data_IF_719927792748
#
_entry.id   IF_719927792748
#
_cell.length_a   1.000
_cell.length_b   1.000
_cell.length_c   1.000
_cell.angle_alpha   90.00
_cell.angle_beta   90.00
_cell.angle_gamma   90.00
#
_symmetry.space_group_name_H-M   'P 1'
#
loop_
_entity.id
_entity.type
_entity.pdbx_description
1 polymer ?
#
# COMPACT_ATOMS: atom_id res chain seq x y z
N UNK A 1 11.95 8.81 -12.66
CA UNK A 1 10.91 9.34 -12.93
C UNK A 1 9.96 8.38 -11.88
N UNK A 2 8.99 9.40 -12.16
CA UNK A 2 7.44 9.05 -10.76
C UNK A 2 7.34 7.90 -11.69
N UNK A 3 6.49 6.71 -10.99
CA UNK A 3 5.65 5.65 -11.75
C UNK A 3 3.92 6.29 -11.83
N UNK A 4 3.75 6.71 -13.21
CA UNK A 4 2.26 6.55 -12.77
C UNK A 4 1.33 6.26 -11.63
N UNK A 5 0.26 6.56 -11.47
CA UNK A 5 -0.91 5.99 -10.58
C UNK A 5 -1.81 5.99 -11.88
N UNK A 6 -2.78 4.57 -12.16
CA UNK A 6 -3.46 3.99 -12.96
C UNK A 6 -4.64 4.39 -12.35
N UNK A 7 -5.81 4.70 -12.77
CA UNK A 7 -7.48 4.53 -12.36
C UNK A 7 -8.14 4.37 -13.79
N UNK A 8 -8.80 3.61 -13.28
CA UNK A 8 -10.13 3.07 -14.68
C UNK A 8 -11.36 4.35 -13.57
N UNK A 9 -12.18 5.31 -15.08
CA UNK A 9 -12.92 6.31 -14.89
C UNK A 9 -13.84 5.17 -14.23
N UNK A 10 -14.71 5.51 -13.20
CA UNK A 10 -15.84 4.83 -12.79
C UNK A 10 -17.30 5.60 -13.21
N UNK A 11 -17.84 4.94 -13.17
CA UNK A 11 -19.26 5.57 -13.93
C UNK A 11 -19.64 6.66 -12.53
N UNK A 12 -20.18 7.67 -13.56
CA UNK A 12 -20.42 9.36 -12.63
C UNK A 12 -20.90 10.40 -14.06
N UNK A 13 -21.37 11.27 -13.47
CA UNK A 13 -21.63 12.03 -14.68
C UNK A 13 -21.52 13.20 -14.24
N UNK A 14 -20.38 13.64 -14.75
CA UNK A 14 -19.48 14.85 -14.77
C UNK A 14 -18.94 15.93 -16.29
N UNK A 15 -19.35 16.62 -16.57
CA UNK A 15 -18.83 17.48 -17.67
C UNK A 15 -17.88 17.18 -18.69
N UNK A 16 -16.41 17.41 -17.79
CA UNK A 16 -15.63 16.82 -17.74
C UNK A 16 -14.35 16.34 -17.24
N UNK A 17 -13.14 15.57 -17.51
CA UNK A 17 -12.35 14.73 -16.94
C UNK A 17 -12.08 15.64 -15.72
N UNK A 18 -11.62 16.82 -15.61
CA UNK A 18 -11.07 17.86 -15.14
C UNK A 18 -12.12 17.79 -13.96
N UNK A 19 -13.18 18.08 -13.76
CA UNK A 19 -14.43 17.74 -13.19
C UNK A 19 -14.65 16.86 -12.42
N UNK A 20 -14.85 15.32 -12.72
CA UNK A 20 -14.61 14.11 -12.27
C UNK A 20 -13.40 14.24 -11.53
N UNK A 21 -12.08 14.23 -12.08
CA UNK A 21 -11.13 14.08 -11.30
C UNK A 21 -10.98 15.02 -9.97
N UNK A 22 -11.99 16.12 -9.55
CA UNK A 22 -11.82 17.30 -8.49
C UNK A 22 -12.81 16.32 -7.65
N UNK A 23 -13.80 16.34 -8.39
CA UNK A 23 -15.14 14.96 -7.83
C UNK A 23 -14.44 14.19 -6.47
N UNK A 24 -14.32 13.34 -7.15
CA UNK A 24 -13.13 11.55 -7.27
C UNK A 24 -12.20 11.90 -5.68
N UNK A 25 -10.80 13.46 -6.62
CA UNK A 25 -10.31 13.93 -5.19
C UNK A 25 -10.03 14.88 -4.44
N UNK A 26 -11.25 15.46 -3.24
CA UNK A 26 -11.70 16.25 -3.31
C UNK A 26 -10.36 17.10 -1.96
N UNK A 27 -9.23 16.30 -2.03
CA UNK A 27 -8.08 16.56 -1.38
C UNK A 27 -7.07 17.30 -2.29
N UNK A 28 -7.32 17.27 -3.70
CA UNK A 28 -6.75 17.72 -4.46
C UNK A 28 -6.64 19.02 -4.97
N UNK A 29 -6.70 20.12 -5.04
CA UNK A 29 -6.81 21.48 -5.29
C UNK A 29 -7.10 21.30 -7.16
N UNK A 30 -8.12 21.87 -7.27
CA UNK A 30 -8.28 21.93 -9.61
C UNK A 30 -7.48 22.81 -9.75
N UNK A 31 -6.18 23.78 -8.77
CA UNK A 31 -5.23 24.53 -9.72
C UNK A 31 -4.37 23.37 -10.31
N UNK A 32 -3.63 22.10 -9.21
CA UNK A 32 -2.97 21.22 -8.95
C UNK A 32 -3.45 20.04 -10.43
N UNK A 33 -5.15 20.03 -10.22
CA UNK A 33 -5.09 19.80 -11.99
C UNK A 33 -4.78 19.96 -12.68
N UNK A 34 -5.19 21.25 -12.87
CA UNK A 34 -5.11 21.97 -13.94
C UNK A 34 -3.56 21.94 -14.70
N UNK A 35 -2.46 21.97 -13.72
CA UNK A 35 -1.49 22.25 -13.77
C UNK A 35 -0.88 21.03 -14.79
N UNK A 36 -1.57 19.56 -14.30
CA UNK A 36 -1.00 18.52 -14.68
C UNK A 36 -1.85 18.33 -15.52
N UNK A 37 -2.80 19.09 -16.12
CA UNK A 37 -2.95 18.71 -17.28
C UNK A 37 -2.03 19.82 -18.43
N UNK A 38 -1.95 20.88 -18.14
CA UNK A 38 -0.85 21.31 -18.77
C UNK A 38 0.38 20.95 -19.36
N UNK A 39 0.85 20.66 -17.70
CA UNK A 39 2.17 19.59 -18.08
C UNK A 39 2.12 18.27 -19.05
N UNK A 40 0.67 17.59 -19.20
CA UNK A 40 0.80 16.46 -20.06
C UNK A 40 1.17 15.62 -19.06
N UNK A 41 0.70 15.58 -17.65
CA UNK A 41 0.82 14.33 -16.41
C UNK A 41 -0.64 13.90 -16.30
N UNK A 42 -1.50 14.03 -17.19
CA UNK A 42 -2.41 13.06 -17.06
C UNK A 42 -2.87 12.98 -18.72
N UNK A 43 -2.78 11.48 -18.56
CA UNK A 43 -2.33 10.43 -19.59
C UNK A 43 -3.30 9.65 -20.51
N UNK A 44 -3.36 8.57 -21.29
CA UNK A 44 -4.32 7.66 -21.35
C UNK A 44 -3.13 6.00 -21.26
N UNK A 45 -3.54 4.93 -21.29
CA UNK A 45 -2.79 3.96 -21.29
C UNK A 45 -1.78 4.05 -22.60
N UNK A 46 -1.41 4.72 -23.69
CA UNK A 46 -0.50 5.36 -24.55
C UNK A 46 0.12 5.89 -24.04
N UNK A 47 -0.20 6.62 -22.97
CA UNK A 47 1.09 7.70 -22.67
C UNK A 47 0.82 9.13 -23.42
N UNK A 48 -0.06 9.18 -24.35
CA UNK A 48 -0.75 10.44 -24.54
C UNK A 48 -1.06 11.27 -24.10
N UNK A 49 -1.09 12.75 -23.88
CA UNK A 49 -1.54 13.87 -22.67
C UNK A 49 -3.07 13.14 -23.01
N UNK A 50 -3.90 13.42 -22.32
CA UNK A 50 -5.32 14.30 -22.15
C UNK A 50 -5.67 15.51 -22.04
N UNK A 51 -6.97 16.24 -22.65
CA UNK A 51 -7.23 17.70 -22.39
C UNK A 51 -8.17 17.90 -20.85
N UNK A 52 -8.27 18.57 -20.39
CA UNK A 52 -9.09 18.82 -19.12
C UNK A 52 -10.38 18.90 -19.38
N UNK A 53 -10.56 19.31 -20.51
CA UNK A 53 -12.04 19.64 -20.74
C UNK A 53 -13.11 18.25 -21.41
N UNK A 54 -12.08 17.15 -22.01
CA UNK A 54 -12.42 16.30 -22.43
C UNK A 54 -13.68 15.35 -21.71
N UNK A 55 -14.67 15.05 -22.18
CA UNK A 55 -15.81 14.91 -21.66
C UNK A 55 -15.40 13.26 -20.92
N UNK A 56 -16.45 12.94 -19.68
CA UNK A 56 -15.65 12.18 -18.94
C UNK A 56 -16.42 11.01 -19.36
N UNK A 57 -15.31 9.84 -19.58
CA UNK A 57 -15.72 8.52 -20.31
C UNK A 57 -15.30 7.26 -19.52
N UNK A 58 -17.05 7.11 -18.87
CA UNK A 58 -16.78 5.51 -18.19
C UNK A 58 -16.11 4.52 -18.59
N UNK A 59 -15.13 3.91 -17.91
CA UNK A 59 -14.00 3.05 -18.07
C UNK A 59 -12.90 3.34 -18.80
N UNK A 60 -12.74 4.60 -19.74
CA UNK A 60 -11.28 4.54 -19.67
C UNK A 60 -10.29 4.58 -18.81
N UNK A 61 -9.15 4.03 -19.32
CA UNK A 61 -8.02 3.92 -18.10
C UNK A 61 -7.15 5.31 -18.38
N UNK A 62 -7.24 5.98 -17.46
CA UNK A 62 -6.24 7.43 -17.34
C UNK A 62 -4.86 6.70 -16.36
N UNK A 63 -3.80 7.50 -16.93
CA UNK A 63 -2.53 7.34 -15.90
C UNK A 63 -2.41 8.82 -15.67
N UNK A 64 -1.85 9.38 -14.20
CA UNK A 64 -1.65 10.63 -13.48
C UNK A 64 -0.34 10.67 -13.00
N UNK A 65 0.56 11.59 -12.77
CA UNK A 65 2.16 11.60 -11.70
C UNK A 65 1.25 12.05 -10.54
N UNK A 66 1.26 11.56 -9.64
CA UNK A 66 1.27 12.05 -8.23
C UNK A 66 2.43 13.40 -7.87
N UNK A 67 2.27 14.48 -7.76
CA UNK A 67 3.15 15.10 -7.34
C UNK A 67 2.84 15.90 -5.74
N UNK A 68 4.02 15.45 -5.00
CA UNK A 68 3.46 16.28 -3.72
C UNK A 68 4.87 17.43 -3.69
N UNK A 69 4.22 18.49 -3.18
CA UNK A 69 5.30 19.82 -3.35
C UNK A 69 6.54 19.27 -1.79
N UNK A 70 5.89 19.21 -0.89
CA UNK A 70 6.41 19.65 0.44
C UNK A 70 6.38 18.01 1.00
N UNK A 71 6.97 17.24 0.21
CA UNK A 71 6.75 15.92 1.44
C UNK A 71 7.97 15.99 2.26
N UNK A 72 7.20 15.30 3.36
CA UNK A 72 8.25 15.04 4.48
C UNK A 72 9.18 14.41 4.35
N UNK A 73 10.22 14.68 4.66
CA UNK A 73 11.84 13.98 4.48
C UNK A 73 11.38 12.55 5.68
N UNK A 74 11.38 11.25 5.37
CA UNK A 74 11.73 10.65 6.44
C UNK A 74 13.03 10.16 6.55
N UNK A 75 13.71 10.36 7.78
CA UNK A 75 14.78 10.18 8.37
C UNK A 75 15.43 8.71 8.71
N UNK A 76 15.00 7.62 8.86
CA UNK A 76 15.23 6.63 8.25
C UNK A 76 15.74 5.79 7.34
N UNK A 77 16.49 4.66 7.47
CA UNK A 77 17.07 4.41 5.76
C UNK A 77 16.82 2.82 5.89
N UNK A 78 16.03 2.53 5.07
CA UNK A 78 16.05 1.31 4.77
C UNK A 78 17.15 0.55 4.67
N UNK A 79 17.61 -0.96 4.53
CA UNK A 79 18.42 -1.92 4.04
C UNK A 79 18.45 -3.19 3.28
N UNK A 80 18.91 -3.47 2.14
CA UNK A 80 18.51 -4.24 1.24
C UNK A 80 19.49 -5.50 1.94
N UNK A 81 18.69 -6.18 2.06
CA UNK A 81 19.07 -7.72 2.95
C UNK A 81 19.64 -9.04 1.71
N UNK A 82 19.07 -8.50 0.49
CA UNK A 82 19.01 -9.80 -0.97
C UNK A 82 19.26 -9.15 -1.95
N UNK A 83 19.98 -9.40 -3.01
CA UNK A 83 18.90 -8.61 -3.97
C UNK A 83 20.00 -9.82 -5.44
N UNK A 84 19.21 -10.49 -6.14
CA UNK A 84 19.50 -11.00 -7.85
C UNK A 84 18.52 -10.78 -8.52
N UNK A 85 18.98 -11.63 -9.50
CA UNK A 85 18.23 -10.92 -11.08
C UNK A 85 16.35 -10.78 -10.48
N UNK A 86 16.20 -11.81 -9.55
CA UNK A 86 14.48 -12.15 -9.53
C UNK A 86 13.72 -11.34 -8.17
N UNK A 87 14.53 -11.41 -7.52
CA UNK A 87 14.10 -10.63 -6.06
C UNK A 87 15.06 -9.79 -5.28
N UNK A 88 14.26 -8.97 -4.85
CA UNK A 88 15.06 -8.11 -3.75
C UNK A 88 14.17 -7.89 -2.75
N UNK A 89 14.65 -8.08 -1.43
CA UNK A 89 14.34 -8.05 -0.13
C UNK A 89 15.06 -6.75 0.73
N UNK A 90 14.44 -5.85 1.16
CA UNK A 90 14.52 -5.12 2.02
C UNK A 90 14.05 -4.86 3.38
N UNK A 91 14.72 -4.87 4.58
CA UNK A 91 14.17 -4.02 5.64
C UNK A 91 14.06 -2.83 5.74
N UNK A 92 12.28 -2.85 5.94
CA UNK A 92 11.98 -1.83 5.74
C UNK A 92 11.87 -0.80 7.32
N UNK A 93 12.18 0.77 7.42
CA UNK A 93 12.21 1.24 8.77
C UNK A 93 10.80 1.48 8.99
N UNK A 94 10.75 2.02 10.36
CA UNK A 94 9.65 2.22 10.65
C UNK A 94 9.05 3.93 9.81
N UNK A 95 7.66 4.30 9.67
CA UNK A 95 7.15 5.39 9.33
C UNK A 95 6.96 5.83 7.40
N UNK A 96 8.44 4.94 6.91
CA UNK A 96 8.48 4.59 5.20
C UNK A 96 7.50 3.76 5.28
N UNK A 97 6.41 4.51 3.62
CA UNK A 97 5.71 4.11 3.30
C UNK A 97 6.07 2.74 2.51
N UNK A 98 5.57 1.53 2.07
CA UNK A 98 5.97 0.75 0.98
C UNK A 98 6.02 1.10 -0.51
N UNK A 99 4.88 1.84 -0.73
CA UNK A 99 4.99 1.95 -2.12
C UNK A 99 4.23 3.75 -2.04
N UNK A 100 3.90 4.54 -3.06
CA UNK A 100 3.38 5.97 -2.94
C UNK A 100 1.95 5.56 -2.69
N UNK A 101 1.56 7.09 -1.67
CA UNK A 101 0.28 6.32 -0.72
C UNK A 101 -0.09 8.05 -0.57
N UNK A 102 -0.96 8.48 -0.41
CA UNK A 102 -1.38 9.75 0.26
C UNK A 102 -0.34 10.84 -0.37
N UNK A 103 0.37 11.46 0.72
CA UNK A 103 1.16 12.80 0.59
C UNK A 103 2.65 12.23 0.85
N UNK A 104 2.71 10.92 0.11
CA UNK A 104 4.09 10.40 -0.03
C UNK A 104 4.03 9.63 -1.25
N UNK A 105 4.99 9.84 -1.89
CA UNK A 105 5.48 9.75 -3.75
C UNK A 105 7.05 9.43 -4.10
N UNK A 106 8.26 10.37 -3.58
CA UNK A 106 9.13 9.79 -3.53
C UNK A 106 9.73 9.52 -1.82
N UNK A 107 9.17 9.70 -0.70
CA UNK A 107 10.10 9.20 0.35
C UNK A 107 8.54 7.84 0.46
N UNK A 108 9.16 7.00 -0.01
CA UNK A 108 8.98 5.52 0.52
C UNK A 108 9.36 4.73 -0.47
N UNK A 109 9.69 3.48 -0.06
CA UNK A 109 10.54 2.00 0.12
C UNK A 109 11.08 2.31 -1.38
N UNK A 110 10.13 1.78 -2.05
CA UNK A 110 10.12 1.39 -3.91
C UNK A 110 10.33 2.53 -4.36
N UNK A 111 10.24 3.92 -4.21
CA UNK A 111 10.85 5.18 -4.70
C UNK A 111 12.78 5.26 -4.71
N UNK A 112 12.67 4.69 -3.33
CA UNK A 112 14.06 4.65 -2.91
C UNK A 112 14.96 3.71 -3.44
N UNK A 113 14.43 2.69 -3.23
CA UNK A 113 15.13 1.31 -4.42
C UNK A 113 15.04 1.31 -5.27
N UNK A 114 14.01 2.07 -6.27
CA UNK A 114 14.41 2.32 -7.47
C UNK A 114 15.68 3.39 -7.84
N UNK A 115 15.49 4.35 -7.22
CA UNK A 115 16.60 5.38 -7.27
C UNK A 115 18.05 4.81 -6.76
N UNK A 116 18.43 3.57 -5.76
CA UNK A 116 19.24 3.23 -5.19
C UNK A 116 20.10 1.94 -6.33
N UNK A 117 19.13 1.43 -6.87
CA UNK A 117 19.25 0.35 -7.61
C UNK A 117 19.05 0.56 -9.12
N UNK A 118 18.53 1.39 -10.10
CA UNK A 118 18.36 2.31 -10.98
C UNK A 118 17.14 1.24 -11.93
N UNK A 119 16.94 0.25 -11.20
CA UNK A 119 15.87 -0.80 -11.32
C UNK A 119 14.33 -0.14 -11.52
N UNK A 120 13.85 0.00 -12.41
CA UNK A 120 11.91 1.18 -12.79
C UNK A 120 11.40 -0.16 -12.90
N UNK A 121 11.71 -1.84 -13.05
CA UNK A 121 10.92 -2.98 -13.05
C UNK A 121 10.70 -3.65 -11.86
N UNK A 122 11.29 -3.04 -10.56
CA UNK A 122 10.64 -3.59 -9.14
C UNK A 122 8.91 -3.16 -9.05
N UNK A 123 8.64 -3.90 -8.19
CA UNK A 123 7.44 -4.18 -8.05
C UNK A 123 7.20 -4.70 -6.49
N UNK A 124 6.61 -4.41 -5.61
CA UNK A 124 6.29 -4.88 -4.45
C UNK A 124 5.68 -5.83 -4.50
N UNK A 125 5.71 -7.08 -4.15
CA UNK A 125 5.13 -8.38 -4.10
C UNK A 125 4.28 -8.19 -2.80
N UNK A 126 4.48 -7.40 -1.92
CA UNK A 126 2.98 -7.63 -0.12
C UNK A 126 3.50 -6.07 -0.21
N UNK A 127 3.00 -5.83 1.17
CA UNK A 127 3.22 -4.37 1.59
C UNK A 127 2.60 -4.49 3.40
N UNK A 128 3.82 -3.92 3.87
CA UNK A 128 3.86 -3.69 4.79
C UNK A 128 3.19 -1.54 5.15
N UNK A 129 2.17 -1.94 6.22
CA UNK A 129 1.92 -0.13 6.69
C UNK A 129 2.78 0.64 6.89
N UNK A 130 2.78 1.55 6.75
CA UNK A 130 3.78 3.21 7.13
C UNK A 130 4.37 2.94 8.66
N UNK A 131 3.73 2.44 9.41
CA UNK A 131 3.71 2.40 10.75
C UNK A 131 4.76 1.01 11.19
N UNK A 132 4.74 -0.04 10.39
CA UNK A 132 5.27 -1.37 10.14
C UNK A 132 7.07 -1.48 9.97
N UNK A 133 7.66 -2.06 10.72
CA UNK A 133 8.55 -1.99 10.18
C UNK A 133 9.04 -3.66 9.76
N UNK A 134 10.29 -3.80 9.01
CA UNK A 134 10.62 -5.49 8.91
C UNK A 134 10.40 -5.76 7.28
N UNK A 135 10.63 -7.14 6.70
CA UNK A 135 10.76 -7.81 5.88
C UNK A 135 9.83 -7.13 4.42
N UNK A 136 10.01 -6.50 3.48
CA UNK A 136 9.51 -6.29 2.19
C UNK A 136 10.33 -6.83 0.68
N UNK A 137 9.51 -7.93 0.22
CA UNK A 137 9.83 -8.46 -1.21
C UNK A 137 9.76 -7.47 -2.77
N UNK A 138 10.77 -7.67 -2.81
CA UNK A 138 9.91 -6.91 -4.44
C UNK A 138 10.49 -7.81 -5.53
N UNK A 139 9.58 -7.95 -7.00
CA UNK A 139 9.96 -8.82 -7.92
C UNK A 139 11.12 -8.03 -8.40
N UNK A 140 11.76 -8.42 -9.69
CA UNK A 140 13.52 -6.66 -9.74
C UNK A 140 12.79 -7.42 -11.64
N UNK A 141 11.76 -8.23 -12.14
CA UNK A 141 11.63 -8.60 -13.45
C UNK A 141 10.42 -8.76 -13.43
N UNK A 142 9.70 -8.97 -15.00
CA UNK A 142 7.92 -8.99 -14.69
C UNK A 142 7.90 -10.34 -14.79
N UNK A 143 9.26 -11.13 -15.65
CA UNK A 143 8.37 -12.75 -16.49
C UNK A 143 8.41 -13.47 -15.11
N UNK A 144 9.24 -13.08 -13.94
CA UNK A 144 8.85 -14.05 -12.43
C UNK A 144 8.05 -13.48 -11.59
N UNK A 145 7.03 -12.55 -11.58
CA UNK A 145 6.63 -11.87 -10.65
C UNK A 145 5.15 -12.70 -10.16
N UNK A 146 4.79 -13.23 -11.05
CA UNK A 146 3.08 -14.08 -11.45
C UNK A 146 3.66 -15.49 -10.22
N UNK A 147 5.03 -15.74 -10.65
CA UNK A 147 5.44 -17.21 -9.84
C UNK A 147 5.73 -16.84 -8.32
N UNK A 148 5.82 -15.41 -7.89
CA UNK A 148 6.08 -15.12 -6.47
C UNK A 148 4.74 -14.53 -6.02
N UNK A 149 4.40 -14.00 -6.63
CA UNK A 149 2.78 -13.40 -6.30
C UNK A 149 1.79 -14.46 -6.15
N UNK A 150 2.03 -15.77 -6.55
CA UNK A 150 1.53 -16.49 -6.19
C UNK A 150 1.05 -17.38 -5.33
N UNK A 151 2.83 -17.75 -4.62
CA UNK A 151 2.60 -17.91 -3.23
C UNK A 151 2.52 -17.14 -2.39
N UNK A 152 2.09 -15.94 -2.26
CA UNK A 152 1.34 -15.37 -1.45
C UNK A 152 -0.59 -15.58 -1.59
N UNK A 153 -0.48 -15.48 -3.18
CA UNK A 153 -2.43 -15.85 -3.32
C UNK A 153 -2.71 -17.60 -2.79
N UNK A 154 -1.66 -18.40 -2.57
CA UNK A 154 -1.54 -19.73 -2.59
C UNK A 154 -1.27 -19.97 -0.90
N UNK A 155 -1.21 -18.59 0.04
CA UNK A 155 -0.99 -18.81 1.24
C UNK A 155 0.55 -19.63 1.66
N UNK A 156 1.60 -19.81 0.99
CA UNK A 156 2.64 -20.28 0.80
C UNK A 156 3.78 -19.93 1.17
N UNK A 157 3.60 -18.48 1.85
CA UNK A 157 4.58 -17.67 2.96
C UNK A 157 4.23 -17.85 4.52
N UNK A 158 4.91 -18.16 5.20
CA UNK A 158 4.72 -17.90 6.64
C UNK A 158 5.34 -16.55 6.85
N UNK A 159 4.55 -15.77 7.71
CA UNK A 159 4.86 -14.58 8.14
C UNK A 159 4.70 -14.41 9.91
N UNK A 160 5.51 -14.00 10.10
CA UNK A 160 6.05 -13.47 11.32
C UNK A 160 5.72 -11.90 11.50
N UNK A 161 4.98 -11.39 12.50
CA UNK A 161 5.04 -10.72 12.98
C UNK A 161 5.59 -10.40 15.13
N UNK A 162 6.15 -9.18 15.35
CA UNK A 162 5.48 -8.59 16.70
C UNK A 162 4.57 -7.35 16.79
N UNK A 163 4.21 -7.14 18.05
CA UNK A 163 3.36 -6.41 18.06
C UNK A 163 3.74 -5.87 19.76
N UNK A 164 3.60 -4.59 20.32
CA UNK A 164 3.87 -3.87 21.55
C UNK A 164 2.07 -3.83 21.32
N UNK A 165 1.26 -4.08 22.29
CA UNK A 165 0.02 -3.62 22.66
C UNK A 165 -0.38 -3.93 23.91
N UNK A 166 -1.90 -3.12 23.90
CA UNK A 166 -2.36 -3.09 25.60
C UNK A 166 -2.39 -5.26 26.44
N UNK A 167 -2.26 -4.88 27.42
CA UNK A 167 -2.61 -5.96 28.19
C UNK A 167 -3.71 -6.88 27.89
N UNK A 168 -3.77 -7.83 27.89
CA UNK A 168 -5.08 -8.42 27.45
C UNK A 168 -4.91 -10.02 28.90
N UNK A 169 -4.98 -9.18 30.06
CA UNK A 169 -4.53 -10.36 31.38
C UNK A 169 -5.73 -11.60 30.93
N UNK A 170 -7.11 -11.27 31.00
CA UNK A 170 -8.17 -12.03 30.84
C UNK A 170 -8.49 -13.20 29.70
N UNK A 171 -7.15 -13.55 28.92
CA UNK A 171 -7.01 -13.91 27.60
C UNK A 171 -5.84 -14.69 27.75
N UNK A 172 -6.02 -16.46 27.38
CA UNK A 172 -5.48 -17.28 27.32
C UNK A 172 -4.68 -17.04 26.16
N UNK A 173 -3.45 -17.43 26.17
CA UNK A 173 -2.27 -17.17 24.65
C UNK A 173 -2.23 -18.75 24.64
N UNK A 174 -1.58 -19.54 23.39
CA UNK A 174 -2.00 -18.83 22.63
C UNK A 174 -3.24 -18.96 21.93
N UNK A 175 -3.90 -17.92 21.56
CA UNK A 175 -5.18 -17.92 20.77
C UNK A 175 -5.08 -17.68 18.88
N UNK A 176 -6.68 -17.77 18.64
CA UNK A 176 -6.83 -17.55 17.06
C UNK A 176 -8.13 -16.38 17.49
N UNK A 177 -7.70 -15.87 16.48
CA UNK A 177 -8.40 -14.68 15.79
C UNK A 177 -9.06 -14.96 14.82
N UNK A 178 -9.97 -15.07 14.38
CA UNK A 178 -10.98 -15.04 13.43
C UNK A 178 -11.71 -14.09 12.93
N UNK A 179 -11.92 -12.98 11.88
CA UNK A 179 -13.26 -12.23 12.03
C UNK A 179 -13.85 -12.01 10.49
N UNK A 180 -14.58 -11.35 10.37
CA UNK A 180 -14.89 -10.86 8.90
C UNK A 180 -14.50 -9.24 9.09
N UNK A 181 -12.81 -8.75 8.07
CA UNK A 181 -12.60 -7.52 8.05
C UNK A 181 -13.47 -7.12 6.06
N UNK A 182 -13.64 -5.88 7.00
CA UNK A 182 -14.44 -5.02 5.87
C UNK A 182 -14.11 -3.57 5.51
N UNK A 183 -13.95 -2.58 4.32
CA UNK A 183 -13.67 -1.53 4.42
C UNK A 183 -14.82 -0.45 5.21
N UNK A 184 -14.22 0.47 6.56
CA UNK A 184 -14.82 1.20 7.44
C UNK A 184 -15.27 2.40 6.50
N UNK A 185 -15.38 3.37 7.74
CA UNK A 185 -15.77 4.50 7.30
C UNK A 185 -14.65 5.20 8.56
N UNK A 186 -14.20 6.29 8.34
CA UNK A 186 -13.34 6.70 6.85
C UNK A 186 -12.93 5.59 5.80
N UNK A 187 -13.39 5.49 4.72
CA UNK A 187 -12.64 4.59 3.65
C UNK A 187 -11.36 3.98 3.56
N UNK A 188 -10.42 4.23 4.43
CA UNK A 188 -9.00 4.06 4.73
C UNK A 188 -8.55 3.45 5.40
N UNK A 189 -9.93 3.11 6.61
CA UNK A 189 -9.58 2.34 7.78
C UNK A 189 -10.38 0.41 7.01
N UNK A 190 -10.24 -0.54 7.86
CA UNK A 190 -10.95 -1.50 7.92
C UNK A 190 -11.63 -1.48 9.24
N UNK A 191 -12.70 -2.27 8.98
CA UNK A 191 -14.07 -2.38 10.08
C UNK A 191 -13.72 -3.93 10.18
N UNK A 192 -14.32 -4.49 11.20
CA UNK A 192 -14.67 -6.06 12.14
C UNK A 192 -16.21 -5.53 12.21
N UNK A 193 -16.55 -6.93 11.03
CA UNK A 193 -18.06 -7.07 11.11
C UNK A 193 -18.68 -8.40 11.24
N UNK A 194 -19.66 -8.56 11.47
CA UNK A 194 -20.38 -10.10 11.57
C UNK A 194 -20.52 -10.54 10.11
N UNK A 195 -20.19 -12.10 10.30
CA UNK A 195 -20.33 -12.89 8.93
C UNK A 195 -19.32 -13.98 8.97
N UNK A 196 -19.14 -14.83 8.01
CA UNK A 196 -17.99 -15.71 7.56
C UNK A 196 -16.69 -15.24 7.56
N UNK A 197 -15.47 -15.31 8.44
CA UNK A 197 -14.54 -15.08 8.60
C UNK A 197 -13.87 -14.79 7.50
N UNK A 198 -12.80 -14.35 7.04
CA UNK A 198 -12.10 -13.91 5.72
C UNK A 198 -10.79 -13.44 6.55
N UNK A 199 -10.27 -13.54 7.88
CA UNK A 199 -8.93 -12.91 8.43
C UNK A 199 -8.56 -13.67 9.36
N UNK A 200 -7.71 -14.31 9.34
CA UNK A 200 -7.07 -15.52 10.91
C UNK A 200 -5.66 -15.08 11.15
N UNK A 201 -5.72 -15.48 12.11
CA UNK A 201 -4.53 -14.32 13.10
C UNK A 201 -3.96 -15.64 14.25
N UNK A 202 -2.81 -16.47 14.26
CA UNK A 202 -3.04 -17.15 15.91
C UNK A 202 -1.93 -15.72 16.67
N UNK A 203 -1.77 -15.73 17.61
CA UNK A 203 -1.56 -15.14 18.59
C UNK A 203 -0.57 -15.44 19.81
N UNK A 204 0.32 -14.89 20.00
CA UNK A 204 0.68 -15.82 21.02
C UNK A 204 1.83 -14.91 21.88
N UNK A 205 1.52 -14.59 23.43
CA UNK A 205 1.97 -13.80 23.80
C UNK A 205 3.76 -14.02 24.38
N UNK A 206 4.44 -13.49 24.62
CA UNK A 206 5.93 -13.36 24.12
C UNK A 206 5.99 -12.71 25.48
N UNK A 207 6.03 -12.05 25.90
CA UNK A 207 6.32 -10.83 27.52
C UNK A 207 4.85 -10.22 28.14
N UNK A 208 4.99 -10.60 29.35
CA UNK A 208 3.68 -9.68 30.03
C UNK A 208 4.44 -8.26 30.88
N UNK A 209 4.34 -7.37 30.34
CA UNK A 209 5.20 -6.33 31.33
C UNK A 209 4.13 -5.01 31.21
N UNK A 210 3.97 -5.02 32.77
CA UNK A 210 3.24 -3.54 32.67
C UNK A 210 1.57 -3.30 32.48
N UNK A 211 1.51 -2.45 31.27
CA UNK A 211 0.11 -2.01 30.89
C UNK A 211 0.37 -2.59 29.01
N UNK A 212 1.64 -2.59 28.25
CA UNK A 212 1.92 -3.01 27.28
C UNK A 212 2.67 -4.20 27.40
N UNK A 213 1.93 -5.43 26.59
CA UNK A 213 2.51 -6.56 26.47
C UNK A 213 3.29 -6.60 25.01
N UNK A 214 4.10 -7.92 24.69
CA UNK A 214 5.16 -7.85 23.64
C UNK A 214 4.09 -9.25 22.86
N UNK A 215 3.51 -9.30 21.59
CA UNK A 215 2.75 -10.10 21.22
C UNK A 215 3.30 -11.07 20.07
N UNK A 216 3.94 -12.22 19.62
CA UNK A 216 3.79 -12.45 18.12
C UNK A 216 2.49 -12.66 17.68
N UNK A 217 2.53 -12.83 15.98
CA UNK A 217 1.02 -12.44 15.56
C UNK A 217 2.06 -13.23 14.00
N UNK A 218 0.61 -14.31 14.18
CA UNK A 218 1.21 -15.58 12.40
C UNK A 218 -0.06 -14.89 11.63
N UNK A 219 -0.25 -14.44 10.44
CA UNK A 219 -1.04 -14.49 10.41
C UNK A 219 -1.38 -15.29 8.89
N UNK A 220 -2.21 -16.16 8.75
CA UNK A 220 -2.74 -16.98 7.34
C UNK A 220 -3.22 -16.20 6.22
N UNK A 221 -4.11 -15.12 6.49
CA UNK A 221 -4.02 -13.93 5.79
C UNK A 221 -3.73 -12.50 5.83
N UNK A 222 -3.83 -11.92 4.64
CA UNK A 222 -3.48 -10.56 4.13
C UNK A 222 -4.23 -9.92 3.88
N UNK A 223 -5.73 -9.97 5.22
CA UNK A 223 -6.00 -8.29 4.87
C UNK A 223 -5.55 -6.72 5.12
N UNK A 224 -5.91 -6.30 4.53
CA UNK A 224 -5.35 -4.72 5.03
C UNK A 224 -5.59 -3.97 6.34
N UNK A 225 -4.85 -4.00 7.06
CA UNK A 225 -4.54 -3.30 8.88
C UNK A 225 -4.80 -4.46 9.45
N UNK A 226 -5.21 -5.93 8.96
CA UNK A 226 -5.64 -6.94 9.46
C UNK A 226 -5.22 -7.54 11.22
N UNK A 227 -3.43 -6.98 11.30
CA UNK A 227 -2.66 -7.41 12.76
C UNK A 227 -2.79 -6.18 13.32
N UNK A 228 -3.78 -5.13 12.95
CA UNK A 228 -4.05 -3.76 13.40
C UNK A 228 -5.30 -3.88 14.09
N UNK A 229 -6.53 -4.78 13.79
CA UNK A 229 -7.93 -4.80 14.14
C UNK A 229 -7.65 -5.95 14.73
N UNK A 230 -6.82 -7.22 14.68
CA UNK A 230 -6.61 -8.42 15.58
C UNK A 230 -6.04 -7.69 16.95
#
# INVERSE_FOLDING_TARGET
MTTPSRLQLPPGNWASLLEGLCARFPRIDRLQWESRFARGRVQDAQGRALAADMPWQVGLEIRYFREVADEPVIPFVETILHHDAHLLVADKPHFLPTAPTGAFVRETLLARLIKRTGNTELVPLHRLDRLTAGLVLFSTRPETRDAYQRLFRERRIEKTYEALAPALPDLRFPLERNSRLQPGEPFFRMAEVPGEPNARTRIELIEAHGPVWRYRLAPESGRKHQLRVH
#
